data_IF_940326165751
#
_entry.id   IF_940326165751
#
_cell.length_a   1.000
_cell.length_b   1.000
_cell.length_c   1.000
_cell.angle_alpha   90.00
_cell.angle_beta   90.00
_cell.angle_gamma   90.00
#
_symmetry.space_group_name_H-M   'P 1'
#
loop_
_entity.id
_entity.type
_entity.pdbx_description
1 polymer ?
#
# COMPACT_ATOMS: atom_id res chain seq x y z
N UNK A 1 18.89 -9.69 -5.66
CA UNK A 1 18.24 -10.21 -5.71
C UNK A 1 17.55 -9.19 -7.52
N UNK A 2 17.89 -9.50 -8.23
CA UNK A 2 17.46 -8.71 -9.47
C UNK A 2 16.07 -9.49 -9.94
N UNK A 3 15.30 -9.60 -9.22
CA UNK A 3 13.84 -10.21 -9.65
C UNK A 3 13.21 -9.33 -10.17
N UNK A 4 13.01 -8.52 -11.33
CA UNK A 4 11.77 -7.44 -12.14
C UNK A 4 10.47 -7.60 -11.57
N UNK A 5 10.22 -8.80 -11.46
CA UNK A 5 8.78 -9.24 -10.93
C UNK A 5 8.52 -8.39 -9.49
N UNK A 6 9.27 -8.71 -8.54
CA UNK A 6 9.46 -8.11 -7.15
C UNK A 6 9.38 -6.66 -7.25
N UNK A 7 10.40 -5.86 -7.94
CA UNK A 7 10.04 -4.40 -8.46
C UNK A 7 8.51 -4.11 -8.66
N UNK A 8 8.20 -4.45 -9.78
CA UNK A 8 6.79 -3.79 -10.27
C UNK A 8 6.05 -4.20 -9.30
N UNK A 9 6.22 -5.48 -8.68
CA UNK A 9 5.24 -6.16 -8.02
C UNK A 9 4.81 -4.97 -6.63
N UNK A 10 6.07 -4.58 -6.13
CA UNK A 10 6.15 -4.02 -4.83
C UNK A 10 5.75 -2.59 -5.24
N UNK A 11 5.88 -2.08 -6.44
CA UNK A 11 5.58 -0.90 -6.95
C UNK A 11 3.28 -0.67 -7.24
N UNK A 12 2.86 -1.93 -7.55
CA UNK A 12 1.81 -2.46 -7.57
C UNK A 12 1.19 -2.36 -6.38
N UNK A 13 1.77 -3.21 -5.07
CA UNK A 13 1.09 -3.24 -3.87
C UNK A 13 1.19 -2.14 -3.38
N UNK A 14 2.25 -1.36 -3.09
CA UNK A 14 2.49 0.13 -2.77
C UNK A 14 1.32 1.25 -3.20
N UNK A 15 1.10 1.30 -4.83
CA UNK A 15 -0.12 2.34 -4.70
C UNK A 15 -1.60 1.40 -4.60
N UNK A 16 -1.77 0.02 -4.34
CA UNK A 16 -3.18 -0.39 -3.62
C UNK A 16 -3.02 -0.23 -2.04
N UNK A 17 -2.08 -0.62 -1.46
CA UNK A 17 -1.88 -0.01 0.00
C UNK A 17 -2.26 1.26 0.04
N UNK A 18 -1.19 2.02 -0.49
CA UNK A 18 -2.34 4.19 -0.56
C UNK A 18 -2.88 3.88 -0.86
N UNK A 19 -3.80 3.69 -1.73
CA UNK A 19 -4.91 3.85 -2.13
C UNK A 19 -6.23 3.37 -0.82
N UNK A 20 -6.08 1.79 -0.61
CA UNK A 20 -6.71 1.06 0.71
C UNK A 20 -6.60 2.37 1.56
N UNK A 21 -4.93 2.67 2.69
CA UNK A 21 -4.82 3.93 3.56
C UNK A 21 -6.06 4.79 3.73
N UNK A 22 -5.83 5.70 2.45
CA UNK A 22 -6.84 6.46 1.65
C UNK A 22 -8.74 6.44 1.96
N UNK A 23 -8.72 4.96 1.31
CA UNK A 23 -10.42 4.46 1.35
C UNK A 23 -10.55 4.50 2.99
N UNK A 24 -10.00 4.08 3.89
CA UNK A 24 -10.21 3.97 5.19
C UNK A 24 -10.16 5.11 5.96
N UNK A 25 -9.96 6.26 5.85
CA UNK A 25 -10.22 7.58 6.63
C UNK A 25 -11.42 8.19 6.35
N UNK A 26 -11.64 8.08 5.07
CA UNK A 26 -12.93 8.68 4.39
C UNK A 26 -14.30 8.05 4.63
N UNK A 27 -14.74 9.10 5.68
CA UNK A 27 -16.25 8.53 6.74
C UNK A 27 -16.98 8.84 5.42
N UNK A 28 -18.32 7.87 5.96
CA UNK A 28 -19.40 7.61 4.78
C UNK A 28 -19.45 6.89 3.50
N UNK A 29 -18.73 6.20 3.92
CA UNK A 29 -17.88 5.17 2.45
C UNK A 29 -18.43 3.91 3.11
N UNK A 30 -18.88 2.94 2.79
CA UNK A 30 -18.61 1.17 3.19
C UNK A 30 -17.63 0.86 3.04
N UNK A 31 -17.05 0.35 4.13
CA UNK A 31 -15.70 -0.33 4.82
C UNK A 31 -15.87 -1.82 4.34
N UNK A 32 -15.80 -3.00 3.92
CA UNK A 32 -15.92 -4.01 3.77
C UNK A 32 -14.83 -5.07 4.90
N UNK A 33 -13.73 -4.63 5.68
CA UNK A 33 -13.13 -5.22 6.41
C UNK A 33 -13.39 -4.59 8.06
N UNK A 34 -14.46 -3.99 7.88
CA UNK A 34 -15.12 -3.57 9.14
C UNK A 34 -16.35 -4.07 9.63
N UNK A 35 -16.58 -4.56 10.71
CA UNK A 35 -18.68 -5.05 11.18
C UNK A 35 -19.20 -3.79 11.76
N UNK A 36 -19.12 -3.04 12.62
CA UNK A 36 -19.77 -2.03 13.38
C UNK A 36 -19.00 -0.81 13.62
N UNK A 37 -18.86 0.24 13.39
CA UNK A 37 -20.08 0.51 12.50
C UNK A 37 -19.05 0.84 10.91
N UNK A 38 -19.73 -0.10 10.01
CA UNK A 38 -18.71 -0.25 8.55
C UNK A 38 -18.71 1.07 7.86
N UNK A 39 -19.70 2.50 7.94
CA UNK A 39 -19.36 3.61 7.63
C UNK A 39 -18.36 4.76 8.28
N UNK A 40 -17.98 4.50 9.43
CA UNK A 40 -17.39 5.20 10.10
C UNK A 40 -15.74 5.37 9.18
N UNK A 41 -14.74 6.14 9.69
CA UNK A 41 -13.43 6.37 9.30
C UNK A 41 -12.68 5.11 10.31
N UNK A 42 -12.37 4.56 10.12
CA UNK A 42 -11.19 3.55 10.32
C UNK A 42 -9.74 3.69 10.53
N UNK A 43 -8.73 4.88 11.47
CA UNK A 43 -7.44 5.33 11.58
C UNK A 43 -6.87 4.36 11.71
N UNK A 44 -7.44 3.06 12.35
CA UNK A 44 -6.33 1.97 12.55
C UNK A 44 -6.03 0.96 11.12
N UNK A 45 -7.39 1.30 10.66
CA UNK A 45 -6.64 0.21 9.35
C UNK A 45 -5.83 1.20 8.45
N UNK A 46 -6.54 2.42 8.32
CA UNK A 46 -5.59 4.08 7.56
C UNK A 46 -4.31 3.66 8.18
N UNK A 47 -4.07 3.36 9.05
CA UNK A 47 -2.21 3.42 9.46
C UNK A 47 -1.82 2.30 9.17
N UNK A 48 -2.17 1.16 9.23
CA UNK A 48 -1.60 -0.23 9.03
C UNK A 48 -1.56 -0.23 7.34
N UNK A 49 -2.81 0.52 6.74
CA UNK A 49 -2.15 -0.05 5.05
C UNK A 49 -1.23 1.41 4.95
N UNK A 50 -1.45 2.50 5.87
CA UNK A 50 -0.07 3.20 5.03
C UNK A 50 1.45 2.73 5.78
N UNK A 51 1.62 1.99 6.36
CA UNK A 51 2.96 1.15 6.71
C UNK A 51 2.92 0.11 5.76
N UNK A 52 1.99 -0.23 5.64
CA UNK A 52 2.86 -1.41 4.52
C UNK A 52 2.95 -0.52 3.01
N UNK A 53 2.63 0.67 2.56
CA UNK A 53 2.60 1.50 1.89
C UNK A 53 4.26 1.44 2.31
N UNK A 54 4.79 2.33 3.08
CA UNK A 54 6.23 2.38 2.87
C UNK A 54 6.98 1.13 3.27
N UNK A 55 6.53 -0.08 3.65
CA UNK A 55 7.20 -1.27 3.24
C UNK A 55 7.40 -1.71 1.80
N UNK A 56 5.98 -1.50 0.96
CA UNK A 56 6.39 -1.61 -0.27
C UNK A 56 7.46 -0.83 -1.06
N UNK A 57 7.08 0.68 -0.86
CA UNK A 57 8.28 1.60 -1.01
C UNK A 57 9.66 0.99 -1.04
N UNK A 58 9.97 0.54 0.45
CA UNK A 58 11.09 0.21 0.53
C UNK A 58 11.53 -0.85 0.07
N UNK A 59 10.91 -1.95 -0.26
CA UNK A 59 11.01 -3.43 -1.05
C UNK A 59 11.22 -2.54 -2.62
N UNK A 60 10.58 -1.91 -3.09
CA UNK A 60 11.11 -1.27 -4.56
C UNK A 60 11.91 -0.74 -4.49
N UNK A 61 12.55 0.33 -3.56
CA UNK A 61 13.96 0.95 -3.63
C UNK A 61 14.64 -0.53 -3.58
N UNK A 62 15.04 -1.38 -2.69
CA UNK A 62 16.09 -2.65 -2.49
C UNK A 62 15.68 -3.56 -3.92
N UNK A 63 14.61 -3.73 -4.78
CA UNK A 63 14.63 -4.86 -5.82
C UNK A 63 14.72 -3.95 -7.03
N UNK A 64 15.65 -2.61 -6.90
CA UNK A 64 15.12 -1.93 -7.82
C UNK A 64 16.43 -1.99 -8.78
N UNK A 65 15.89 -2.55 -10.47
CA UNK A 65 17.19 -2.99 -11.07
C UNK A 65 18.34 -1.96 -11.74
N UNK A 66 19.09 -1.98 -11.13
CA UNK A 66 19.96 -0.87 -11.63
C UNK A 66 20.36 -0.88 -13.37
N UNK A 67 20.31 0.63 -13.71
CA UNK A 67 20.49 1.18 -14.76
C UNK A 67 21.39 1.14 -15.01
N UNK A 68 21.59 0.31 -16.58
CA UNK A 68 22.48 -0.07 -17.45
C UNK A 68 22.80 1.43 -17.59
N UNK A 69 23.86 1.94 -16.76
CA UNK A 69 24.56 3.20 -17.41
C UNK A 69 25.36 2.42 -18.51
N UNK A 70 25.71 2.94 -19.70
CA UNK A 70 26.29 2.68 -20.86
C UNK A 70 27.60 3.65 -20.98
#
# INVERSE_FOLDING_TARGET
MKNPALFYGAIVAAVLALVLAVYYIIPGIYHPLTTTPPYASHPTHAIAFFILTIICVVAALVTRPKSARR
#
